data_IF_866446398937
#
_entry.id   IF_866446398937
#
_cell.length_a   1.000
_cell.length_b   1.000
_cell.length_c   1.000
_cell.angle_alpha   90.00
_cell.angle_beta   90.00
_cell.angle_gamma   90.00
#
_symmetry.space_group_name_H-M   'P 1'
#
loop_
_entity.id
_entity.type
_entity.pdbx_description
1 polymer ?
#
# COMPACT_ATOMS: atom_id res chain seq x y z
N UNK A 1 -19.19 22.40 -38.69
CA UNK A 1 -18.64 21.61 -37.12
C UNK A 1 -16.96 21.34 -37.35
N UNK A 2 -16.47 21.85 -36.60
CA UNK A 2 -14.48 21.56 -37.20
C UNK A 2 -13.94 21.03 -36.14
N UNK A 3 -13.26 19.54 -37.05
CA UNK A 3 -12.28 18.64 -36.62
C UNK A 3 -11.68 19.05 -35.33
N UNK A 4 -11.06 19.80 -35.03
CA UNK A 4 -10.22 20.70 -34.43
C UNK A 4 -11.00 20.65 -32.74
N UNK A 5 -12.37 21.06 -32.82
CA UNK A 5 -13.31 21.31 -31.62
C UNK A 5 -13.17 19.84 -30.95
N UNK A 6 -13.26 19.03 -31.47
CA UNK A 6 -13.46 17.59 -30.40
C UNK A 6 -12.39 17.20 -30.05
N UNK A 7 -11.09 17.29 -30.94
CA UNK A 7 -10.22 16.99 -30.35
C UNK A 7 -9.36 17.88 -28.99
N UNK A 8 -9.97 19.02 -29.07
CA UNK A 8 -9.57 19.80 -27.77
C UNK A 8 -10.10 19.55 -26.81
N UNK A 9 -11.09 19.38 -26.96
CA UNK A 9 -12.22 19.01 -25.40
C UNK A 9 -11.56 17.60 -24.54
N UNK A 10 -11.10 16.38 -25.94
CA UNK A 10 -10.80 14.93 -25.19
C UNK A 10 -9.13 15.17 -24.62
N UNK A 11 -8.67 16.19 -25.31
CA UNK A 11 -7.35 16.56 -24.61
C UNK A 11 -7.48 17.11 -22.96
N UNK A 12 -8.50 18.09 -22.71
CA UNK A 12 -8.85 18.63 -21.88
C UNK A 12 -8.88 17.15 -20.80
N UNK A 13 -10.29 16.92 -21.15
CA UNK A 13 -10.84 16.10 -20.87
C UNK A 13 -9.45 15.00 -20.36
N UNK A 14 -8.92 14.10 -21.12
CA UNK A 14 -7.29 13.30 -20.59
C UNK A 14 -6.48 14.48 -19.34
N UNK A 15 -6.17 15.63 -19.51
CA UNK A 15 -5.47 16.41 -19.01
C UNK A 15 -6.32 16.35 -17.10
N UNK A 16 -7.67 16.81 -17.04
CA UNK A 16 -8.28 16.55 -16.23
C UNK A 16 -8.46 15.18 -15.66
N UNK A 17 -8.94 14.26 -16.32
CA UNK A 17 -8.79 12.90 -15.87
C UNK A 17 -7.30 12.52 -14.96
N UNK A 18 -6.27 13.02 -15.53
CA UNK A 18 -4.53 13.11 -15.46
C UNK A 18 -4.27 13.58 -13.97
N UNK A 19 -4.90 14.75 -14.02
CA UNK A 19 -5.03 15.75 -12.59
C UNK A 19 -5.56 15.00 -11.43
N UNK A 20 -7.05 14.51 -12.04
CA UNK A 20 -7.78 13.73 -10.77
C UNK A 20 -7.21 12.49 -10.43
N UNK A 21 -6.04 11.88 -11.49
CA UNK A 21 -5.76 10.23 -10.97
C UNK A 21 -4.38 10.39 -10.43
N UNK A 22 -3.62 11.91 -9.92
CA UNK A 22 -2.42 12.18 -9.55
C UNK A 22 -2.18 11.97 -8.07
N UNK A 23 -2.74 10.96 -7.45
CA UNK A 23 -2.98 11.17 -5.79
C UNK A 23 -2.93 9.75 -4.94
N UNK A 24 -2.46 8.70 -5.08
CA UNK A 24 -2.23 7.97 -3.77
C UNK A 24 -1.07 8.85 -3.48
N UNK A 25 -1.00 9.63 -2.58
CA UNK A 25 0.04 10.26 -1.50
C UNK A 25 0.31 9.19 -1.01
N UNK A 26 1.82 8.27 -1.31
CA UNK A 26 2.55 7.46 -0.15
C UNK A 26 2.86 8.55 0.94
N UNK A 27 2.21 8.25 2.28
CA UNK A 27 2.08 9.43 3.13
C UNK A 27 3.65 9.30 3.63
N UNK A 28 4.67 10.01 3.13
CA UNK A 28 5.56 10.34 3.76
C UNK A 28 5.87 11.79 3.81
N UNK A 29 7.23 12.52 4.63
CA UNK A 29 7.55 13.60 4.89
C UNK A 29 8.33 13.87 3.44
N UNK A 30 7.97 15.12 2.68
CA UNK A 30 8.83 15.83 1.44
C UNK A 30 10.03 15.88 1.68
N UNK A 31 10.47 16.43 3.26
CA UNK A 31 11.79 17.09 3.26
C UNK A 31 12.24 15.97 4.47
N UNK A 32 13.87 15.50 4.29
CA UNK A 32 14.28 15.15 5.60
C UNK A 32 14.59 16.12 6.75
N UNK A 33 14.63 17.14 6.65
CA UNK A 33 15.07 17.83 7.82
C UNK A 33 13.60 17.90 8.75
N UNK A 34 12.37 17.63 8.86
CA UNK A 34 11.60 17.72 9.53
C UNK A 34 11.30 17.35 11.22
N UNK A 35 12.27 16.07 11.08
CA UNK A 35 12.84 15.88 12.53
C UNK A 35 13.62 16.98 13.48
N UNK A 36 14.15 17.58 12.64
CA UNK A 36 15.42 18.39 12.74
C UNK A 36 15.11 19.56 13.49
N UNK A 37 14.05 20.08 12.69
CA UNK A 37 13.08 21.88 12.41
C UNK A 37 12.29 20.72 13.98
N UNK A 38 11.72 20.28 14.14
CA UNK A 38 10.52 19.95 15.04
C UNK A 38 11.73 20.37 16.89
N UNK A 39 12.49 19.80 16.76
CA UNK A 39 13.48 19.89 17.39
C UNK A 39 14.07 21.05 17.91
N UNK A 40 14.35 21.85 17.13
CA UNK A 40 14.49 23.40 16.89
C UNK A 40 13.67 23.85 18.09
N UNK A 41 12.38 24.03 17.40
CA UNK A 41 11.40 24.68 17.55
C UNK A 41 10.84 24.31 19.00
N UNK A 42 11.11 22.72 19.68
CA UNK A 42 11.18 22.57 20.98
C UNK A 42 12.12 23.43 22.11
N UNK A 43 12.79 23.34 21.20
CA UNK A 43 14.29 24.15 22.21
C UNK A 43 13.62 25.41 22.53
N UNK A 44 13.16 25.70 21.34
CA UNK A 44 12.65 27.37 22.06
C UNK A 44 11.40 27.28 22.44
N UNK A 45 11.03 26.02 23.21
CA UNK A 45 9.26 26.62 24.09
C UNK A 45 8.44 26.45 22.92
N UNK A 46 8.53 25.63 22.09
CA UNK A 46 7.11 25.86 20.99
C UNK A 46 6.98 24.09 21.61
N UNK A 47 5.24 23.62 21.12
CA UNK A 47 5.03 22.87 21.42
C UNK A 47 4.80 22.11 19.65
N UNK A 48 4.84 20.56 19.58
CA UNK A 48 4.59 19.78 18.62
C UNK A 48 3.56 20.17 17.54
N UNK A 49 2.65 21.15 18.13
CA UNK A 49 1.48 20.91 17.82
C UNK A 49 1.40 22.35 17.04
N UNK A 50 2.31 23.52 18.10
CA UNK A 50 1.97 24.72 17.58
C UNK A 50 3.01 24.63 16.36
N UNK A 51 4.09 24.03 16.43
CA UNK A 51 5.60 24.20 14.89
C UNK A 51 4.53 23.41 14.25
N UNK A 52 3.67 22.19 14.01
CA UNK A 52 2.86 21.79 13.26
C UNK A 52 1.65 22.47 12.21
N UNK A 53 1.26 23.24 13.07
CA UNK A 53 0.42 24.45 12.76
C UNK A 53 0.90 25.87 11.56
N UNK A 54 2.07 25.71 11.66
CA UNK A 54 3.18 26.22 10.48
C UNK A 54 2.69 26.28 8.87
N UNK A 55 2.27 27.08 8.39
CA UNK A 55 2.10 26.74 6.63
C UNK A 55 3.63 25.67 6.02
N UNK A 56 4.64 25.88 6.48
CA UNK A 56 5.98 25.00 6.19
C UNK A 56 6.11 23.41 6.78
N UNK A 57 5.62 23.43 7.47
CA UNK A 57 5.44 21.89 8.50
C UNK A 57 4.23 21.38 8.24
N UNK A 58 3.29 21.82 7.57
CA UNK A 58 1.64 21.31 7.44
C UNK A 58 1.80 20.83 6.11
N UNK A 59 2.74 21.45 4.91
CA UNK A 59 2.79 21.46 3.75
C UNK A 59 4.31 20.32 2.99
N UNK A 60 5.43 20.35 4.24
CA UNK A 60 6.04 19.32 3.88
C UNK A 60 6.60 18.43 4.76
N UNK A 61 6.00 18.33 5.79
CA UNK A 61 6.07 17.42 7.43
C UNK A 61 4.85 16.57 7.34
N UNK A 62 3.99 15.92 6.58
CA UNK A 62 3.26 15.44 6.91
C UNK A 62 3.05 14.41 7.87
N UNK A 63 4.13 13.17 7.38
CA UNK A 63 4.15 12.00 8.71
C UNK A 63 4.44 12.49 9.65
N UNK A 64 5.71 13.37 9.79
CA UNK A 64 6.34 14.29 11.17
C UNK A 64 5.24 14.41 12.12
N UNK A 65 4.22 15.29 11.81
CA UNK A 65 3.21 16.45 12.29
C UNK A 65 1.90 15.50 11.84
N UNK A 66 1.86 14.31 11.71
CA UNK A 66 0.65 13.35 12.00
C UNK A 66 -0.28 13.83 11.32
N UNK A 67 -0.02 14.20 9.90
CA UNK A 67 -1.65 14.94 9.28
C UNK A 67 -1.75 13.85 8.20
N UNK A 68 -0.74 12.56 8.20
CA UNK A 68 -1.28 11.16 7.44
C UNK A 68 -0.45 10.51 8.36
N UNK A 69 -1.37 8.79 8.11
CA UNK A 69 -0.78 7.92 8.89
C UNK A 69 -0.05 7.01 7.72
N UNK A 70 1.36 6.88 8.37
CA UNK A 70 2.01 5.92 6.94
C UNK A 70 1.34 4.73 6.78
N UNK A 71 0.62 3.92 6.06
CA UNK A 71 0.45 2.84 5.82
C UNK A 71 1.81 1.39 6.18
N UNK A 72 1.34 1.07 7.70
CA UNK A 72 2.89 0.08 7.80
C UNK A 72 2.42 -1.10 6.83
N UNK A 73 3.41 -1.47 6.29
CA UNK A 73 3.84 -2.29 5.03
C UNK A 73 3.54 -3.65 6.30
N UNK A 74 2.05 -4.48 5.90
CA UNK A 74 1.80 -5.79 7.10
C UNK A 74 3.14 -6.76 7.07
N UNK A 75 4.10 -6.47 6.36
CA UNK A 75 5.61 -7.56 6.69
C UNK A 75 6.18 -6.73 7.95
N UNK A 76 6.30 -6.30 8.52
CA UNK A 76 6.85 -5.25 9.31
C UNK A 76 6.16 -5.67 10.92
N UNK A 77 4.82 -6.16 10.49
CA UNK A 77 3.98 -6.35 11.43
C UNK A 77 4.48 -7.20 12.37
N UNK A 78 4.32 -8.39 14.05
CA UNK A 78 4.97 -9.01 14.44
C UNK A 78 3.57 -10.35 14.14
N UNK A 79 2.56 -10.17 13.53
CA UNK A 79 1.70 -11.07 12.75
C UNK A 79 2.13 -11.19 11.16
N UNK A 80 2.77 -10.76 10.41
CA UNK A 80 2.85 -10.26 9.15
C UNK A 80 1.13 -9.96 8.65
N UNK A 81 1.32 -9.95 7.08
CA UNK A 81 0.17 -9.89 6.30
C UNK A 81 -1.12 -11.12 6.48
N UNK A 82 -2.04 -10.64 5.75
CA UNK A 82 -3.24 -11.48 5.48
C UNK A 82 -2.82 -12.27 4.10
N UNK A 83 -3.70 -12.89 3.06
CA UNK A 83 -3.59 -13.68 2.00
C UNK A 83 -3.21 -12.63 0.97
N UNK A 84 -3.93 -11.25 1.30
CA UNK A 84 -3.85 -10.34 0.13
C UNK A 84 -2.44 -9.28 0.04
N UNK A 85 -1.89 -10.12 0.90
CA UNK A 85 -0.28 -8.90 1.37
C UNK A 85 -0.37 -7.93 1.69
N UNK A 86 -1.24 -7.02 1.96
CA UNK A 86 -1.85 -5.76 2.39
C UNK A 86 -2.14 -5.32 3.34
N UNK A 87 -3.27 -6.60 4.42
CA UNK A 87 -3.69 -6.60 5.01
C UNK A 87 -3.21 -6.75 6.03
N UNK A 88 -2.45 -5.89 7.61
CA UNK A 88 -1.89 -6.85 8.10
C UNK A 88 -2.61 -7.28 9.65
N UNK A 89 -2.07 -8.77 9.89
CA UNK A 89 -3.03 -9.34 10.70
C UNK A 89 -2.90 -9.27 11.91
N UNK A 90 -4.14 -9.39 12.54
CA UNK A 90 -4.28 -9.09 14.18
C UNK A 90 -3.96 -9.66 14.54
N UNK A 91 -3.55 -10.05 16.27
CA UNK A 91 -3.31 -10.95 16.90
C UNK A 91 -4.39 -12.07 16.85
N UNK A 92 -5.52 -11.83 16.75
CA UNK A 92 -6.54 -12.98 16.54
C UNK A 92 -6.43 -13.63 15.38
N UNK A 93 -5.79 -13.37 14.46
CA UNK A 93 -5.49 -14.22 13.21
C UNK A 93 -6.29 -13.65 12.19
N UNK A 94 -7.57 -12.51 12.41
CA UNK A 94 -8.47 -12.53 11.80
C UNK A 94 -8.33 -11.57 10.41
N UNK A 95 -8.44 -11.71 9.03
CA UNK A 95 -8.15 -11.38 7.99
C UNK A 95 -9.60 -11.53 7.25
N UNK A 96 -9.61 -10.11 6.46
CA UNK A 96 -10.80 -10.03 5.18
C UNK A 96 -11.41 -11.56 4.80
N UNK A 97 -12.48 -11.52 4.57
CA UNK A 97 -13.36 -12.79 3.95
C UNK A 97 -12.25 -12.80 2.72
N UNK A 98 -11.70 -13.67 2.34
CA UNK A 98 -11.41 -14.79 0.73
C UNK A 98 -12.53 -14.99 0.34
N UNK A 99 -12.87 -13.80 -1.07
CA UNK A 99 -13.35 -14.04 -1.58
C UNK A 99 -13.07 -12.92 -3.34
N UNK A 100 -13.06 -13.52 -4.08
CA UNK A 100 -12.94 -12.85 -5.87
C UNK A 100 -14.07 -12.02 -5.72
N UNK A 101 -13.56 -10.88 -5.57
CA UNK A 101 -14.40 -9.71 -5.86
C UNK A 101 -15.44 -10.09 -7.44
N UNK A 102 -15.11 -10.29 -8.77
CA UNK A 102 -15.68 -10.09 -10.04
C UNK A 102 -15.87 -12.22 -9.93
N UNK A 103 -16.59 -12.49 -9.54
CA UNK A 103 -16.93 -13.77 -10.16
C UNK A 103 -16.80 -14.63 -11.46
N UNK A 104 -17.50 -13.79 -12.34
CA UNK A 104 -17.54 -14.24 -13.80
C UNK A 104 -16.22 -13.64 -14.45
N UNK A 105 -15.63 -12.94 -14.02
CA UNK A 105 -14.53 -12.29 -14.75
C UNK A 105 -13.09 -13.42 -14.03
N UNK A 106 -12.74 -13.37 -12.80
CA UNK A 106 -11.76 -14.07 -12.36
C UNK A 106 -11.33 -15.69 -12.76
N UNK A 107 -12.52 -16.60 -13.32
CA UNK A 107 -12.30 -17.91 -14.55
C UNK A 107 -11.72 -17.42 -15.24
N UNK A 108 -12.05 -16.73 -15.83
CA UNK A 108 -12.07 -16.06 -17.62
C UNK A 108 -10.32 -15.55 -17.70
N UNK A 109 -9.61 -14.87 -16.72
CA UNK A 109 -8.41 -14.79 -16.52
C UNK A 109 -7.70 -15.17 -15.38
N UNK A 110 -7.59 -16.46 -15.01
CA UNK A 110 -6.82 -17.31 -14.06
C UNK A 110 -5.05 -17.40 -14.87
N UNK A 111 -5.07 -17.09 -15.96
CA UNK A 111 -3.82 -16.95 -16.43
C UNK A 111 -2.69 -15.32 -16.43
N UNK A 112 -3.67 -14.37 -15.61
CA UNK A 112 -3.04 -13.61 -15.05
C UNK A 112 -2.22 -13.50 -13.77
N UNK A 113 -2.86 -14.78 -13.24
CA UNK A 113 -2.38 -14.89 -11.84
C UNK A 113 -0.79 -15.80 -11.73
N UNK A 114 -0.25 -15.90 -12.99
CA UNK A 114 0.88 -16.18 -13.08
C UNK A 114 1.76 -15.35 -13.58
N UNK A 115 1.43 -14.05 -13.87
CA UNK A 115 2.10 -12.82 -14.59
C UNK A 115 2.90 -12.41 -13.00
N UNK A 116 4.20 -12.24 -12.97
CA UNK A 116 4.58 -12.06 -12.19
C UNK A 116 4.95 -10.28 -12.00
N UNK A 117 5.24 -9.69 -10.97
CA UNK A 117 5.18 -8.38 -10.96
C UNK A 117 6.39 -7.76 -11.31
N UNK A 118 6.94 -8.23 -12.81
CA UNK A 118 8.03 -6.84 -12.93
C UNK A 118 7.29 -5.34 -12.58
N UNK A 119 7.88 -4.37 -12.03
CA UNK A 119 8.02 -3.02 -11.28
C UNK A 119 6.67 -2.08 -12.46
N UNK A 120 6.51 -2.74 -13.82
CA UNK A 120 5.85 -1.95 -14.71
C UNK A 120 4.74 -2.33 -14.83
N UNK A 121 4.66 -4.19 -14.42
CA UNK A 121 2.98 -4.70 -14.65
C UNK A 121 2.72 -4.77 -13.10
N UNK A 122 1.71 -4.23 -12.95
CA UNK A 122 1.22 -4.35 -11.81
C UNK A 122 -0.05 -4.98 -11.58
N UNK A 123 -0.39 -5.27 -13.11
CA UNK A 123 -1.80 -6.17 -13.32
C UNK A 123 -1.75 -7.74 -12.79
N UNK A 124 -1.02 -8.16 -12.74
CA UNK A 124 -0.91 -9.54 -11.74
C UNK A 124 -0.89 -9.12 -10.39
N UNK A 125 -0.04 -8.49 -9.95
CA UNK A 125 -0.24 -8.35 -8.77
C UNK A 125 -1.88 -8.07 -7.89
N UNK A 126 -2.24 -7.01 -8.62
CA UNK A 126 -3.92 -6.30 -8.47
C UNK A 126 -4.92 -7.78 -8.94
N UNK A 127 -4.50 -8.53 -9.90
CA UNK A 127 -5.11 -9.69 -10.27
C UNK A 127 -5.72 -10.62 -9.15
N UNK A 128 -4.57 -10.91 -8.52
CA UNK A 128 -4.14 -11.50 -7.37
C UNK A 128 -5.06 -11.05 -6.09
N UNK A 129 -5.01 -9.93 -5.75
CA UNK A 129 -5.97 -9.00 -4.94
C UNK A 129 -7.40 -8.98 -5.28
N UNK A 130 -8.22 -9.07 -6.61
CA UNK A 130 -8.89 -8.68 -6.44
C UNK A 130 -9.90 -10.34 -6.76
N UNK A 131 -8.81 -11.53 -7.53
CA UNK A 131 -9.11 -12.99 -7.56
C UNK A 131 -8.04 -13.59 -7.17
N UNK A 132 -8.11 -13.78 -5.10
CA UNK A 132 -7.78 -14.60 -4.57
C UNK A 132 -8.09 -16.09 -4.60
N UNK A 133 -9.25 -16.35 -4.66
CA UNK A 133 -9.73 -17.99 -4.66
C UNK A 133 -9.54 -18.11 -5.52
N UNK A 134 -9.56 -17.73 -7.03
CA UNK A 134 -9.29 -18.32 -8.46
C UNK A 134 -7.22 -18.09 -8.37
N UNK A 135 -6.79 -17.75 -7.87
CA UNK A 135 -5.70 -17.07 -7.81
C UNK A 135 -4.90 -18.17 -6.89
N UNK A 136 -5.70 -19.22 -6.53
CA UNK A 136 -5.55 -19.59 -5.26
C UNK A 136 -4.35 -19.24 -3.78
N UNK A 137 -4.68 -17.91 -3.74
CA UNK A 137 -4.37 -17.52 -2.55
C UNK A 137 -4.81 -17.42 -1.26
N UNK A 138 -5.71 -18.25 -1.21
CA UNK A 138 -6.53 -18.42 -0.19
C UNK A 138 -8.29 -19.32 -0.32
N UNK A 139 -8.84 -19.76 0.73
CA UNK A 139 -10.03 -20.65 0.24
C UNK A 139 -11.33 -20.42 0.32
N UNK A 140 -12.03 -19.85 -0.06
CA UNK A 140 -13.14 -19.06 -0.35
C UNK A 140 -14.40 -19.20 0.83
N UNK A 141 -14.47 -18.11 1.72
CA UNK A 141 -15.09 -17.94 2.97
C UNK A 141 -14.27 -17.61 3.91
N UNK A 142 -12.69 -18.06 3.77
CA UNK A 142 -11.53 -18.05 5.04
C UNK A 142 -11.68 -16.57 5.05
N UNK A 143 -11.72 -16.10 6.51
CA UNK A 143 -11.20 -15.27 7.20
C UNK A 143 -10.24 -15.62 8.39
N UNK A 144 -9.65 -16.44 8.87
CA UNK A 144 -8.63 -16.91 9.37
C UNK A 144 -7.24 -17.20 8.71
N UNK A 145 -6.36 -16.56 9.25
CA UNK A 145 -5.15 -16.74 8.63
C UNK A 145 -4.20 -17.67 9.63
N UNK A 146 -4.42 -19.23 9.63
CA UNK A 146 -3.74 -19.96 10.43
C UNK A 146 -2.01 -20.08 9.34
N UNK A 147 -1.14 -19.31 9.94
CA UNK A 147 0.02 -19.91 9.24
C UNK A 147 0.19 -20.91 9.67
N UNK A 148 0.93 -21.65 8.39
CA UNK A 148 1.53 -23.00 8.45
C UNK A 148 2.90 -22.71 9.51
N UNK A 149 2.50 -22.98 10.70
CA UNK A 149 3.73 -22.66 11.70
C UNK A 149 5.65 -22.62 10.91
N UNK A 150 5.78 -21.43 11.11
CA UNK A 150 7.29 -21.33 10.70
C UNK A 150 8.03 -21.79 11.25
N UNK A 151 8.66 -23.37 11.38
CA UNK A 151 9.15 -23.59 12.18
C UNK A 151 10.59 -23.09 11.49
N UNK A 152 11.10 -22.31 12.12
CA UNK A 152 12.61 -21.82 11.91
C UNK A 152 13.17 -23.10 12.12
N UNK A 153 13.70 -23.65 11.01
CA UNK A 153 14.86 -24.30 10.78
C UNK A 153 16.11 -23.47 11.15
N UNK A 154 16.74 -23.34 12.31
CA UNK A 154 18.05 -23.10 12.88
C UNK A 154 18.31 -23.48 11.56
N UNK A 155 19.60 -22.33 11.03
CA UNK A 155 20.80 -22.47 10.81
C UNK A 155 21.51 -23.21 11.57
N UNK A 156 22.07 -24.39 11.27
CA UNK A 156 22.70 -25.70 11.52
C UNK A 156 23.93 -24.88 10.84
N UNK A 157 24.71 -24.39 11.71
CA UNK A 157 26.11 -23.69 11.32
C UNK A 157 26.96 -25.13 11.36
N UNK A 158 26.82 -25.23 10.03
CA UNK A 158 28.50 -26.55 10.03
C UNK A 158 29.56 -25.89 9.78
N UNK A 159 30.11 -25.94 10.75
CA UNK A 159 31.64 -25.64 11.39
C UNK A 159 32.04 -27.15 10.49
N UNK A 160 32.90 -27.67 9.56
CA UNK A 160 33.15 -28.24 9.44
C UNK A 160 33.95 -28.07 8.07
N UNK A 161 35.34 -27.66 8.06
CA UNK A 161 36.66 -28.27 7.00
C UNK A 161 37.70 -27.59 7.32
#
# INVERSE_FOLDING_TARGET
MTKTDQATKFILFLLLFYVAFAQEKDCKDVLAVCKHFLRLREGLGLTKTQACSEVWPRRYCKETCGLCKKVTKCDNTQYGCCWDNVTPRSKTGECPVCKDIYKSFCPRFKSVCSRWASTRDALGARFRRSCPVTCNRCTKGQTLFKRKKFRCKGSRLSRGL
#
